data_IF_452174155024
#
_entry.id   IF_452174155024
#
_cell.length_a   1.000
_cell.length_b   1.000
_cell.length_c   1.000
_cell.angle_alpha   90.00
_cell.angle_beta   90.00
_cell.angle_gamma   90.00
#
_symmetry.space_group_name_H-M   'P 1'
#
loop_
_entity.id
_entity.type
_entity.pdbx_description
1 polymer ?
#
# COMPACT_ATOMS: atom_id res chain seq x y z
N UNK A 1 -19.26 32.23 -14.44
CA UNK A 1 -20.66 31.85 -14.29
C UNK A 1 -21.43 29.93 -14.02
N UNK A 2 -19.61 29.27 -14.51
CA UNK A 2 -20.01 27.86 -14.60
C UNK A 2 -20.08 27.23 -13.88
N UNK A 3 -19.17 27.50 -12.74
CA UNK A 3 -18.88 26.62 -11.47
C UNK A 3 -20.46 26.43 -10.47
N UNK A 4 -21.35 27.37 -10.56
CA UNK A 4 -22.50 27.54 -9.69
C UNK A 4 -23.57 26.26 -10.49
N UNK A 5 -23.29 25.60 -11.87
CA UNK A 5 -24.15 24.67 -12.58
C UNK A 5 -23.99 23.38 -12.34
N UNK A 6 -22.70 23.26 -11.50
CA UNK A 6 -22.12 21.70 -11.66
C UNK A 6 -22.40 21.21 -9.99
N UNK A 7 -22.52 22.36 -8.70
CA UNK A 7 -22.67 22.29 -7.68
C UNK A 7 -24.00 21.79 -7.35
N UNK A 8 -25.14 22.35 -7.93
CA UNK A 8 -26.30 22.39 -8.36
C UNK A 8 -27.04 20.82 -9.04
N UNK A 9 -26.09 20.30 -9.59
CA UNK A 9 -26.22 18.96 -10.26
C UNK A 9 -26.34 17.73 -9.26
N UNK A 10 -24.54 18.05 -8.33
CA UNK A 10 -24.51 17.12 -7.30
C UNK A 10 -25.08 17.66 -6.46
N UNK A 11 -25.43 18.55 -5.79
CA UNK A 11 -26.43 18.87 -4.60
C UNK A 11 -27.86 17.99 -5.46
N UNK A 12 -28.29 17.99 -6.32
CA UNK A 12 -29.59 17.41 -6.40
C UNK A 12 -28.91 15.72 -6.35
N UNK A 13 -28.32 15.48 -6.56
CA UNK A 13 -27.71 13.48 -6.95
C UNK A 13 -27.23 13.87 -5.50
N UNK A 14 -27.34 14.32 -3.97
CA UNK A 14 -26.74 14.23 -2.92
C UNK A 14 -28.12 13.97 -2.00
N UNK A 15 -28.86 14.97 -1.84
CA UNK A 15 -30.02 15.42 -1.00
C UNK A 15 -31.07 14.77 -0.90
N UNK A 16 -31.57 13.56 -1.88
CA UNK A 16 -32.92 12.80 -1.79
C UNK A 16 -32.78 11.32 -2.02
N UNK A 17 -33.79 11.04 -0.48
CA UNK A 17 -34.11 9.54 -0.22
C UNK A 17 -34.62 8.41 -1.99
N UNK A 18 -34.33 7.53 -1.85
CA UNK A 18 -35.24 6.28 -2.40
C UNK A 18 -35.70 6.27 -3.91
N UNK A 19 -35.15 5.92 -4.90
CA UNK A 19 -35.48 5.18 -6.21
C UNK A 19 -36.12 5.98 -7.23
N UNK A 20 -36.76 7.23 -6.94
CA UNK A 20 -36.89 7.58 -8.27
C UNK A 20 -35.63 8.81 -8.93
N UNK A 21 -34.31 8.25 -8.50
CA UNK A 21 -33.34 8.94 -8.96
C UNK A 21 -32.71 7.86 -10.25
N UNK A 22 -32.98 7.31 -10.77
CA UNK A 22 -32.13 6.11 -11.84
C UNK A 22 -32.01 6.70 -12.78
N UNK A 23 -33.38 7.22 -13.77
CA UNK A 23 -32.90 7.95 -15.16
C UNK A 23 -32.03 9.43 -14.95
N UNK A 24 -32.63 10.08 -13.92
CA UNK A 24 -32.23 11.53 -13.78
C UNK A 24 -31.06 11.72 -13.34
N UNK A 25 -30.29 10.91 -12.90
CA UNK A 25 -28.80 10.60 -12.27
C UNK A 25 -27.99 9.89 -13.61
N UNK A 26 -28.32 9.29 -14.26
CA UNK A 26 -27.04 8.85 -15.29
C UNK A 26 -27.22 10.18 -16.35
N UNK A 27 -28.25 11.03 -16.70
CA UNK A 27 -27.59 12.57 -17.18
C UNK A 27 -26.84 13.63 -16.56
N UNK A 28 -27.34 13.82 -15.12
CA UNK A 28 -26.45 14.01 -14.19
C UNK A 28 -24.60 13.84 -14.33
N UNK A 29 -24.24 12.50 -13.84
CA UNK A 29 -23.57 11.63 -14.45
C UNK A 29 -22.57 12.40 -15.18
N UNK A 30 -23.32 11.85 -16.60
CA UNK A 30 -22.45 12.20 -17.99
C UNK A 30 -22.51 13.88 -17.97
N UNK A 31 -23.33 14.44 -17.39
CA UNK A 31 -22.75 16.01 -17.53
C UNK A 31 -21.40 15.87 -16.57
N UNK A 32 -21.06 15.53 -15.55
CA UNK A 32 -19.85 15.27 -14.32
C UNK A 32 -18.97 15.11 -14.88
N UNK A 33 -18.92 13.85 -15.36
CA UNK A 33 -17.59 13.09 -16.56
C UNK A 33 -17.25 13.56 -17.37
N UNK A 34 -18.03 14.83 -18.23
CA UNK A 34 -17.88 15.52 -19.29
C UNK A 34 -17.20 16.79 -19.01
N UNK A 35 -17.79 17.67 -17.62
CA UNK A 35 -17.46 18.46 -16.79
C UNK A 35 -15.61 18.12 -17.01
N UNK A 36 -15.38 17.28 -16.09
CA UNK A 36 -14.04 16.92 -15.55
C UNK A 36 -13.29 16.58 -16.24
N UNK A 37 -14.21 15.64 -17.27
CA UNK A 37 -12.99 15.31 -18.72
C UNK A 37 -12.50 16.33 -19.79
N UNK A 38 -13.28 17.87 -19.40
CA UNK A 38 -12.75 18.79 -20.41
C UNK A 38 -12.21 19.98 -19.33
N UNK A 39 -11.83 19.36 -18.23
CA UNK A 39 -10.90 20.42 -17.50
C UNK A 39 -11.74 20.76 -16.91
N UNK A 40 -13.04 21.29 -17.14
CA UNK A 40 -13.68 21.89 -16.14
C UNK A 40 -13.59 21.91 -14.32
N UNK A 41 -13.18 22.89 -13.93
CA UNK A 41 -12.56 22.86 -12.29
C UNK A 41 -13.86 22.88 -11.68
N UNK A 42 -14.06 21.65 -11.39
CA UNK A 42 -14.29 21.38 -9.97
C UNK A 42 -14.12 22.23 -8.78
N UNK A 43 -14.50 23.36 -8.55
CA UNK A 43 -13.86 24.62 -7.92
C UNK A 43 -13.63 23.92 -6.05
N UNK A 44 -12.40 23.43 -6.09
CA UNK A 44 -12.51 23.49 -4.84
C UNK A 44 -13.01 22.52 -3.37
N UNK A 45 -14.45 21.59 -3.78
CA UNK A 45 -15.27 21.54 -3.11
C UNK A 45 -16.07 20.09 -3.67
N UNK A 46 -15.21 19.16 -3.42
CA UNK A 46 -15.86 17.53 -3.37
C UNK A 46 -15.02 16.46 -3.29
N UNK A 47 -14.71 15.96 -2.06
CA UNK A 47 -14.41 14.76 -2.16
C UNK A 47 -14.88 13.92 -2.59
N UNK A 48 -16.46 13.69 -2.72
CA UNK A 48 -17.60 13.14 -2.63
C UNK A 48 -17.63 12.32 -4.48
N UNK A 49 -17.38 13.50 -5.00
CA UNK A 49 -16.86 13.02 -6.18
C UNK A 49 -16.68 11.61 -7.03
N UNK A 50 -15.36 11.78 -6.21
CA UNK A 50 -14.98 9.78 -6.58
C UNK A 50 -15.73 9.07 -6.37
N UNK A 51 -16.36 8.94 -4.95
CA UNK A 51 -17.39 8.09 -4.80
C UNK A 51 -18.56 7.75 -5.82
N UNK A 52 -19.35 9.35 -5.50
CA UNK A 52 -20.39 9.08 -6.99
C UNK A 52 -20.24 8.65 -8.25
N UNK A 53 -19.21 8.59 -8.70
CA UNK A 53 -18.35 8.09 -10.19
C UNK A 53 -18.45 6.44 -10.02
N UNK A 54 -17.61 6.52 -9.11
CA UNK A 54 -17.59 5.06 -8.63
C UNK A 54 -18.66 4.39 -8.26
N UNK A 55 -19.38 4.56 -7.58
CA UNK A 55 -21.20 4.05 -7.49
C UNK A 55 -22.20 4.13 -8.63
N UNK A 56 -21.93 4.81 -9.53
CA UNK A 56 -22.32 4.84 -11.00
C UNK A 56 -21.66 3.34 -11.90
N UNK A 57 -20.50 3.22 -11.84
CA UNK A 57 -20.15 2.28 -12.86
C UNK A 57 -20.81 1.19 -12.88
N UNK A 58 -21.24 0.36 -12.07
CA UNK A 58 -22.00 -0.91 -11.85
C UNK A 58 -22.72 -1.00 -13.10
N UNK A 59 -23.61 0.46 -12.80
CA UNK A 59 -25.29 0.83 -13.39
C UNK A 59 -25.12 1.58 -14.74
N UNK A 60 -24.11 1.62 -15.28
CA UNK A 60 -23.63 2.59 -16.27
C UNK A 60 -23.50 1.51 -17.63
N UNK A 61 -24.42 2.28 -18.56
CA UNK A 61 -24.56 1.74 -20.66
C UNK A 61 -22.97 2.39 -20.81
N UNK A 62 -22.08 1.28 -21.52
CA UNK A 62 -20.66 1.03 -22.27
C UNK A 62 -20.04 2.51 -22.20
N UNK A 63 -20.66 3.02 -23.12
CA UNK A 63 -20.06 4.15 -23.38
C UNK A 63 -20.58 5.30 -22.25
N UNK A 64 -21.06 5.39 -21.12
CA UNK A 64 -21.49 6.42 -20.00
C UNK A 64 -19.92 5.91 -19.19
N UNK A 65 -19.94 4.59 -18.90
CA UNK A 65 -18.98 3.47 -18.10
C UNK A 65 -17.39 4.58 -18.93
N UNK A 66 -17.49 4.36 -20.09
CA UNK A 66 -15.77 5.00 -20.33
C UNK A 66 -15.41 5.69 -19.94
N UNK A 67 -16.50 7.39 -20.17
CA UNK A 67 -16.30 8.69 -19.50
C UNK A 67 -15.91 8.94 -18.35
N UNK A 68 -16.98 8.08 -17.33
CA UNK A 68 -16.56 8.06 -15.96
C UNK A 68 -15.17 7.82 -15.70
N UNK A 69 -14.44 6.61 -16.44
CA UNK A 69 -13.34 5.80 -16.55
C UNK A 69 -12.29 7.11 -16.65
N UNK A 70 -12.74 7.49 -18.19
CA UNK A 70 -11.60 8.47 -18.01
C UNK A 70 -11.68 10.09 -17.09
N UNK A 71 -13.05 10.23 -16.69
CA UNK A 71 -13.00 11.46 -16.00
C UNK A 71 -12.37 10.58 -14.34
N UNK A 72 -11.93 10.14 -13.98
CA UNK A 72 -11.90 9.13 -13.12
C UNK A 72 -10.11 8.99 -13.17
N UNK A 73 -9.50 8.75 -14.65
CA UNK A 73 -8.65 9.29 -14.75
C UNK A 73 -8.05 10.07 -14.89
N UNK A 74 -8.60 11.79 -15.02
CA UNK A 74 -8.07 13.33 -15.53
C UNK A 74 -8.29 13.94 -14.00
N UNK A 75 -8.62 13.41 -12.92
CA UNK A 75 -8.83 14.23 -11.89
C UNK A 75 -7.89 15.25 -11.45
N UNK A 76 -8.28 16.46 -11.86
CA UNK A 76 -7.38 17.55 -11.52
C UNK A 76 -7.19 17.94 -9.74
N UNK A 77 -8.14 17.75 -9.28
CA UNK A 77 -7.82 18.02 -7.73
C UNK A 77 -6.83 17.10 -7.07
N UNK A 78 -5.40 17.47 -6.67
CA UNK A 78 -4.67 16.68 -5.51
C UNK A 78 -5.39 16.07 -4.21
N UNK A 79 -6.98 16.89 -4.07
CA UNK A 79 -7.60 15.85 -2.49
C UNK A 79 -8.26 14.53 -3.61
N UNK A 80 -8.82 15.39 -4.30
CA UNK A 80 -9.91 13.59 -5.12
C UNK A 80 -8.92 12.73 -5.87
N UNK A 81 -7.22 12.94 -5.92
CA UNK A 81 -6.11 12.29 -6.52
C UNK A 81 -6.10 11.17 -5.03
N UNK A 82 -5.48 12.01 -4.10
CA UNK A 82 -5.31 11.60 -2.54
C UNK A 82 -6.88 10.04 -2.35
N UNK A 83 -7.67 10.28 -2.01
CA UNK A 83 -9.00 10.22 -1.77
C UNK A 83 -9.17 8.62 -3.03
N UNK A 84 -8.93 9.50 -4.03
CA UNK A 84 -8.75 8.01 -4.99
C UNK A 84 -7.86 6.99 -4.74
N UNK A 85 -6.71 7.02 -3.91
CA UNK A 85 -5.59 6.31 -2.97
C UNK A 85 -6.42 5.36 -2.47
N UNK A 86 -7.30 6.30 -1.43
CA UNK A 86 -7.54 5.43 -0.25
C UNK A 86 -8.90 4.27 -0.54
N UNK A 87 -9.60 4.59 -1.76
CA UNK A 87 -10.27 3.88 -2.35
C UNK A 87 -9.93 2.95 -3.23
N UNK A 88 -8.89 2.65 -3.76
CA UNK A 88 -8.04 2.14 -4.74
C UNK A 88 -7.30 1.24 -3.52
N UNK A 89 -7.10 1.26 -2.03
CA UNK A 89 -6.79 0.72 -1.36
C UNK A 89 -8.03 -0.42 -0.58
N UNK A 90 -8.81 0.48 -0.12
CA UNK A 90 -10.18 -0.37 0.47
C UNK A 90 -11.36 -0.83 -0.65
N UNK A 91 -11.45 -0.81 -2.01
CA UNK A 91 -12.39 -1.65 -2.40
C UNK A 91 -11.84 -2.22 -3.89
N UNK A 92 -10.63 -1.93 -4.16
CA UNK A 92 -9.89 -2.48 -5.41
C UNK A 92 -10.60 -2.36 -6.85
N UNK A 93 -10.85 -3.18 -7.57
CA UNK A 93 -11.77 -3.14 -8.84
C UNK A 93 -11.15 -1.91 -9.59
N UNK A 94 -11.93 -1.55 -10.26
CA UNK A 94 -11.78 0.12 -11.07
C UNK A 94 -11.58 1.05 -10.46
N UNK A 95 -11.50 1.24 -8.93
CA UNK A 95 -10.67 2.47 -8.38
C UNK A 95 -9.71 2.27 -8.46
N UNK A 96 -8.33 1.13 -7.87
CA UNK A 96 -7.38 0.14 -8.77
C UNK A 96 -6.68 0.52 -9.80
N UNK A 97 -7.31 0.22 -10.44
CA UNK A 97 -7.23 -0.16 -12.35
C UNK A 97 -7.04 1.91 -12.70
N UNK A 98 -8.03 2.90 -12.55
CA UNK A 98 -8.14 3.97 -12.78
C UNK A 98 -6.89 4.97 -12.01
N UNK A 99 -7.01 4.61 -10.68
CA UNK A 99 -5.47 5.66 -10.05
C UNK A 99 -4.35 4.63 -10.85
N UNK A 100 -3.96 3.68 -10.76
CA UNK A 100 -2.97 3.06 -11.55
C UNK A 100 -2.61 3.90 -12.58
N UNK A 101 -3.61 3.86 -13.92
CA UNK A 101 -3.58 3.93 -15.03
C UNK A 101 -2.87 5.62 -15.12
N UNK A 102 -3.55 6.61 -13.80
CA UNK A 102 -3.37 7.90 -13.83
C UNK A 102 -2.09 7.91 -13.60
N UNK A 103 -1.45 7.13 -12.70
CA UNK A 103 -0.68 7.27 -11.85
C UNK A 103 -0.67 8.55 -10.52
N UNK A 104 -1.67 8.19 -9.92
CA UNK A 104 -1.82 8.73 -8.87
C UNK A 104 -1.06 8.08 -7.78
N UNK A 105 -0.78 9.07 -6.31
CA UNK A 105 0.29 8.67 -5.47
C UNK A 105 -0.31 9.96 -3.92
N UNK A 106 -0.50 8.92 -3.01
CA UNK A 106 -0.87 9.68 -1.73
C UNK A 106 0.44 10.88 -1.76
N UNK A 107 -0.05 11.61 -1.01
CA UNK A 107 0.80 13.18 -0.64
C UNK A 107 1.85 12.91 0.02
N UNK A 108 1.71 11.80 1.02
CA UNK A 108 3.11 11.30 1.88
C UNK A 108 3.80 10.18 1.19
N UNK A 109 5.20 10.63 1.72
CA UNK A 109 6.03 9.91 0.73
C UNK A 109 6.16 7.93 1.37
N UNK A 110 5.92 8.08 2.43
CA UNK A 110 5.77 6.85 3.02
C UNK A 110 4.53 6.19 2.58
N UNK A 111 3.49 7.06 2.82
CA UNK A 111 2.18 6.20 1.93
C UNK A 111 2.25 5.83 0.75
N UNK A 112 3.07 6.51 -0.16
CA UNK A 112 3.87 6.48 -1.77
C UNK A 112 4.22 5.00 -1.64
N UNK A 113 5.05 5.06 -0.78
CA UNK A 113 6.14 3.54 -0.57
C UNK A 113 4.56 2.50 -0.74
N UNK A 114 3.84 2.39 0.43
CA UNK A 114 3.17 1.41 1.18
C UNK A 114 1.90 2.03 -0.54
N UNK A 115 1.42 2.12 -0.44
CA UNK A 115 0.68 2.22 -1.85
C UNK A 115 0.97 1.47 -3.06
N UNK A 116 2.40 1.67 -3.58
CA UNK A 116 2.84 1.36 -4.63
C UNK A 116 3.32 -0.43 -4.12
N UNK A 117 3.48 -0.66 -3.40
CA UNK A 117 3.40 -1.96 -2.85
C UNK A 117 2.05 -2.76 -2.49
N UNK A 118 1.12 -1.99 -1.74
CA UNK A 118 0.34 -2.76 -2.02
C UNK A 118 -1.05 -3.02 -3.14
N UNK A 119 -0.24 -1.79 -4.05
CA UNK A 119 -1.39 -2.03 -5.78
C UNK A 119 -0.11 -3.10 -6.34
N UNK A 120 0.90 -3.69 -6.08
CA UNK A 120 1.97 -4.44 -6.80
C UNK A 120 2.61 -3.72 -7.79
N UNK A 121 2.56 -2.33 -7.71
CA UNK A 121 3.73 -1.37 -9.00
C UNK A 121 5.09 -2.03 -8.25
N UNK A 122 6.11 -3.05 -8.62
CA UNK A 122 7.38 -3.36 -7.83
C UNK A 122 8.43 -2.28 -8.44
N UNK A 123 8.08 -2.18 -10.09
CA UNK A 123 9.15 -0.98 -10.58
C UNK A 123 9.35 0.00 -9.97
N UNK A 124 7.97 0.63 -9.78
CA UNK A 124 8.23 2.23 -9.08
C UNK A 124 8.32 2.10 -7.89
N UNK A 125 7.82 1.44 -6.80
CA UNK A 125 8.29 1.08 -5.92
C UNK A 125 9.76 1.11 -5.61
N UNK A 126 10.58 0.06 -6.74
CA UNK A 126 11.87 0.29 -6.58
C UNK A 126 13.09 1.21 -6.80
N UNK A 127 12.27 1.88 -8.10
CA UNK A 127 12.56 3.26 -8.06
C UNK A 127 12.67 4.54 -7.04
N UNK A 128 11.26 4.45 -6.20
CA UNK A 128 11.27 5.41 -5.19
C UNK A 128 11.49 4.92 -3.75
N UNK A 129 12.26 4.16 -3.68
CA UNK A 129 12.44 3.39 -2.34
C UNK A 129 13.39 2.35 -2.18
N UNK A 130 14.26 2.47 -2.46
CA UNK A 130 15.72 1.48 -3.40
C UNK A 130 16.17 1.02 -1.96
N UNK A 131 16.30 1.68 -0.60
CA UNK A 131 16.84 1.65 0.52
C UNK A 131 15.25 0.74 1.10
N UNK A 132 14.35 0.67 1.21
CA UNK A 132 13.18 0.09 1.92
C UNK A 132 12.81 0.97 2.97
N UNK A 133 12.84 2.26 2.96
CA UNK A 133 12.99 3.50 4.12
C UNK A 133 11.81 4.16 4.31
N UNK A 134 11.55 4.11 3.04
CA UNK A 134 10.02 4.58 3.11
C UNK A 134 8.81 3.55 3.70
N UNK A 135 8.80 2.34 3.16
CA UNK A 135 7.98 1.56 3.29
C UNK A 135 8.38 1.01 4.91
N UNK A 136 9.32 1.14 5.44
CA UNK A 136 9.46 0.15 6.55
C UNK A 136 8.76 1.60 7.63
N UNK A 137 8.99 2.84 7.64
CA UNK A 137 8.29 3.88 8.40
C UNK A 137 6.88 3.55 7.90
N UNK A 138 6.07 3.71 6.81
CA UNK A 138 4.86 3.09 6.68
C UNK A 138 4.29 2.29 7.26
N UNK A 139 4.94 1.14 7.43
CA UNK A 139 5.00 -0.05 7.87
C UNK A 139 4.62 0.14 9.83
N UNK A 140 5.16 0.75 10.19
CA UNK A 140 5.50 1.14 11.56
C UNK A 140 4.09 2.15 12.14
N UNK A 141 4.04 2.69 11.20
CA UNK A 141 2.88 4.01 11.32
C UNK A 141 1.19 3.14 11.05
N UNK A 142 1.86 2.39 11.08
CA UNK A 142 0.40 1.70 10.89
C UNK A 142 -0.52 0.49 11.56
N UNK A 143 -1.57 0.37 11.88
CA UNK A 143 -2.35 -0.47 12.83
C UNK A 143 -1.84 -2.09 12.42
N UNK A 144 -2.22 -3.14 13.34
CA UNK A 144 -1.80 -4.39 13.14
C UNK A 144 -2.08 -5.03 11.67
N UNK A 145 -4.09 -4.85 11.33
CA UNK A 145 -4.39 -5.09 9.70
C UNK A 145 -3.60 -4.45 9.13
N UNK A 146 -3.15 -3.48 8.67
CA UNK A 146 -2.76 -2.61 7.73
C UNK A 146 -1.24 -3.34 7.30
N UNK A 147 0.00 -3.25 8.13
CA UNK A 147 1.10 -4.62 8.57
C UNK A 147 0.89 -5.88 7.84
N UNK A 148 0.03 -6.60 8.08
CA UNK A 148 -0.22 -7.73 7.70
C UNK A 148 -0.71 -7.73 6.33
N UNK A 149 -1.25 -6.76 5.55
CA UNK A 149 -2.09 -6.54 4.16
C UNK A 149 -0.35 -6.08 3.49
N UNK A 150 0.65 -5.24 4.02
CA UNK A 150 1.92 -4.62 3.46
C UNK A 150 2.59 -6.42 3.34
N UNK A 151 2.61 -7.02 4.56
CA UNK A 151 3.58 -8.38 4.66
C UNK A 151 2.90 -9.40 3.77
N UNK A 152 1.38 -9.68 3.33
CA UNK A 152 1.08 -10.27 2.72
C UNK A 152 1.56 -9.35 0.89
N UNK A 153 1.61 -8.10 0.78
CA UNK A 153 2.17 -7.59 -0.89
C UNK A 153 3.38 -8.50 -1.08
N UNK A 154 4.39 -7.72 -0.14
CA UNK A 154 5.85 -7.73 -0.18
C UNK A 154 5.91 -9.90 -0.42
N UNK A 155 5.24 -10.47 -0.08
CA UNK A 155 5.25 -11.74 -0.29
C UNK A 155 5.07 -12.43 -1.59
N UNK A 156 4.32 -11.71 -2.89
CA UNK A 156 3.78 -11.59 -3.68
C UNK A 156 4.98 -11.19 -4.48
N UNK A 157 5.78 -9.86 -4.11
CA UNK A 157 6.85 -8.78 -5.03
C UNK A 157 8.07 -9.10 -4.63
N UNK A 158 8.72 -10.22 -3.89
CA UNK A 158 9.79 -11.29 -3.26
C UNK A 158 10.67 -10.20 -3.33
N UNK A 159 10.67 -8.66 -2.31
CA UNK A 159 11.04 -7.96 -1.90
C UNK A 159 11.94 -8.31 -0.67
N UNK A 160 13.25 -7.70 -0.54
CA UNK A 160 13.94 -8.59 0.61
C UNK A 160 13.09 -7.97 2.04
N UNK A 161 12.53 -8.95 2.49
CA UNK A 161 11.74 -8.71 3.38
C UNK A 161 12.41 -8.25 4.85
N UNK A 162 13.79 -8.67 5.01
CA UNK A 162 14.60 -7.72 5.74
C UNK A 162 14.78 -6.31 5.86
N UNK A 163 15.02 -6.10 5.00
CA UNK A 163 15.35 -4.61 3.99
C UNK A 163 14.31 -3.94 4.72
N UNK A 164 13.22 -3.91 4.36
CA UNK A 164 11.77 -3.58 4.81
C UNK A 164 11.27 -3.83 6.18
N UNK A 165 11.09 -4.96 6.87
CA UNK A 165 10.75 -4.61 7.93
C UNK A 165 11.89 -4.04 9.58
N UNK A 166 12.79 -4.06 8.69
CA UNK A 166 13.78 -3.63 9.77
C UNK A 166 14.44 -2.20 9.49
N UNK A 167 14.86 -1.63 8.23
CA UNK A 167 15.14 -0.36 7.52
C UNK A 167 17.03 -0.30 7.79
N UNK A 168 17.64 0.47 7.85
CA UNK A 168 18.53 0.70 7.60
C UNK A 168 19.69 0.01 8.82
N UNK A 169 19.04 0.54 9.81
CA UNK A 169 19.78 -0.29 11.01
C UNK A 169 19.50 -1.35 11.39
N UNK A 170 20.06 -2.05 10.83
CA UNK A 170 19.65 -3.33 10.68
C UNK A 170 18.92 -3.89 12.71
N UNK A 171 20.24 -3.41 13.21
CA UNK A 171 19.73 -4.23 15.11
C UNK A 171 19.10 -3.34 15.97
N UNK A 172 19.32 -2.26 15.83
CA UNK A 172 18.08 -1.51 15.94
C UNK A 172 17.03 -1.20 15.66
N UNK A 173 16.39 -1.78 14.24
CA UNK A 173 15.03 -2.82 14.09
C UNK A 173 14.93 -3.60 14.25
N UNK A 174 15.67 -4.28 14.64
CA UNK A 174 15.24 -6.20 14.70
C UNK A 174 14.90 -6.19 16.29
N UNK A 175 15.60 -5.22 16.90
CA UNK A 175 14.85 -5.16 18.42
C UNK A 175 13.55 -5.03 19.28
N UNK A 176 13.30 -3.97 18.17
CA UNK A 176 11.64 -3.43 18.60
C UNK A 176 10.71 -4.30 17.87
N UNK A 177 11.13 -5.44 16.90
CA UNK A 177 10.53 -6.36 16.65
C UNK A 177 9.75 -7.20 17.71
N UNK A 178 7.62 -7.26 17.14
CA UNK A 178 6.97 -8.46 17.67
C UNK A 178 7.63 -9.13 17.54
N UNK A 179 6.88 -10.66 18.61
CA UNK A 179 7.09 -11.95 18.11
C UNK A 179 6.99 -12.53 16.73
N UNK A 180 5.54 -11.74 16.44
CA UNK A 180 4.71 -12.23 15.03
C UNK A 180 5.67 -12.12 13.92
N UNK A 181 6.47 -10.57 14.10
CA UNK A 181 7.42 -10.09 12.88
C UNK A 181 8.45 -10.82 12.73
N UNK A 182 9.02 -11.36 13.97
CA UNK A 182 10.38 -12.11 14.08
C UNK A 182 10.09 -13.41 13.58
N UNK A 183 9.36 -14.23 13.92
CA UNK A 183 8.86 -15.60 13.21
C UNK A 183 8.42 -15.72 11.93
N UNK A 184 8.19 -14.17 11.43
CA UNK A 184 7.92 -14.25 10.00
C UNK A 184 8.71 -14.26 9.29
N UNK A 185 10.00 -12.93 9.95
CA UNK A 185 11.29 -12.94 8.92
C UNK A 185 12.14 -14.19 9.05
N UNK A 186 12.11 -14.96 10.15
CA UNK A 186 12.88 -15.94 10.15
C UNK A 186 11.90 -17.30 9.09
N UNK A 187 11.06 -17.63 9.06
CA UNK A 187 10.27 -18.21 7.99
C UNK A 187 10.59 -17.88 6.68
N UNK A 188 10.28 -16.39 6.26
CA UNK A 188 11.11 -16.04 5.07
C UNK A 188 12.46 -16.00 4.92
N UNK A 189 13.00 -16.24 5.56
CA UNK A 189 14.84 -16.81 5.11
C UNK A 189 15.20 -17.51 4.96
N UNK A 190 14.64 -18.89 5.98
CA UNK A 190 14.44 -20.51 6.12
C UNK A 190 13.74 -20.51 4.72
N UNK A 191 12.55 -20.34 4.06
CA UNK A 191 12.17 -20.27 2.91
C UNK A 191 12.83 -19.82 1.40
N UNK A 192 13.79 -18.66 1.92
CA UNK A 192 14.60 -18.51 0.34
C UNK A 192 16.11 -18.75 1.02
N UNK A 193 15.79 -20.19 1.69
CA UNK A 193 17.99 -20.79 1.71
C UNK A 193 18.47 -19.68 2.18
N UNK A 194 18.28 -18.42 3.08
CA UNK A 194 19.04 -17.60 3.57
C UNK A 194 19.62 -17.89 4.80
N UNK A 195 20.08 -18.86 5.11
CA UNK A 195 20.09 -20.03 5.97
C UNK A 195 21.21 -19.17 7.49
N UNK A 196 21.76 -18.43 6.32
CA UNK A 196 23.31 -17.48 7.38
C UNK A 196 22.67 -16.42 8.08
N UNK A 197 21.64 -15.45 7.16
CA UNK A 197 20.96 -14.44 7.63
C UNK A 197 19.92 -15.15 8.89
N UNK A 198 19.48 -16.13 8.69
CA UNK A 198 18.26 -16.25 9.39
C UNK A 198 19.18 -16.46 10.94
N UNK A 199 20.41 -17.24 10.60
CA UNK A 199 21.78 -17.23 12.18
C UNK A 199 22.07 -15.64 12.24
N UNK A 200 22.00 -15.19 11.57
CA UNK A 200 22.53 -13.64 12.00
C UNK A 200 21.42 -12.70 12.91
N UNK A 201 20.20 -12.87 12.38
CA UNK A 201 18.72 -12.51 12.55
C UNK A 201 18.88 -13.36 14.33
N UNK A 202 19.12 -14.46 14.76
CA UNK A 202 19.12 -14.71 16.09
C UNK A 202 19.53 -14.33 16.98
N UNK A 203 21.29 -13.26 16.84
CA UNK A 203 21.70 -12.17 17.52
C UNK A 203 21.34 -11.46 17.71
N UNK A 204 20.72 -10.59 16.80
CA UNK A 204 19.77 -9.47 16.67
C UNK A 204 18.86 -9.49 17.29
N UNK A 205 18.12 -10.46 17.66
CA UNK A 205 17.07 -10.32 18.22
C UNK A 205 16.61 -10.07 19.63
N UNK A 206 15.99 -9.58 20.55
CA UNK A 206 15.94 -9.43 21.93
C UNK A 206 15.72 -11.05 21.85
N UNK A 207 16.45 -11.22 23.25
CA UNK A 207 16.78 -12.75 24.30
C UNK A 207 15.75 -13.87 24.00
N UNK A 208 14.40 -13.92 24.61
CA UNK A 208 13.43 -14.86 24.31
C UNK A 208 13.01 -14.76 22.62
N UNK A 209 13.23 -13.97 22.39
CA UNK A 209 13.01 -14.34 20.22
C UNK A 209 14.23 -14.79 19.99
N UNK A 210 15.42 -14.71 20.03
CA UNK A 210 16.51 -14.85 20.04
C UNK A 210 16.87 -16.89 20.17
N UNK A 211 16.26 -17.24 21.17
CA UNK A 211 16.01 -18.85 21.70
C UNK A 211 15.05 -19.55 20.76
N UNK A 212 14.06 -19.01 20.89
CA UNK A 212 13.35 -19.58 20.01
C UNK A 212 13.21 -19.67 18.66
N UNK A 213 14.26 -18.62 17.97
CA UNK A 213 14.35 -18.75 16.35
C UNK A 213 15.72 -19.79 16.03
N UNK A 214 16.58 -20.21 16.96
CA UNK A 214 17.47 -20.91 17.30
C UNK A 214 16.85 -22.13 17.53
N UNK A 215 16.46 -22.51 18.38
CA UNK A 215 15.43 -23.81 18.48
C UNK A 215 14.40 -24.07 17.36
N UNK A 216 14.06 -23.19 16.64
CA UNK A 216 13.54 -23.53 15.35
C UNK A 216 13.96 -23.56 14.01
N UNK A 217 15.44 -23.09 14.02
CA UNK A 217 16.47 -23.47 13.12
C UNK A 217 17.41 -24.67 13.68
N UNK A 218 17.60 -25.44 14.66
CA UNK A 218 17.91 -26.22 15.14
C UNK A 218 16.93 -27.80 14.70
N UNK A 219 16.06 -27.11 14.91
CA UNK A 219 14.42 -28.21 14.67
C UNK A 219 14.58 -28.35 13.33
N UNK A 220 15.06 -27.75 12.38
CA UNK A 220 14.84 -27.94 10.68
C UNK A 220 16.50 -28.31 10.38
N UNK A 221 17.33 -28.69 11.06
CA UNK A 221 18.33 -29.12 11.10
C UNK A 221 19.38 -28.21 10.63
N UNK A 222 19.52 -26.65 10.32
CA UNK A 222 19.81 -25.60 9.51
C UNK A 222 20.80 -25.08 10.63
N UNK A 223 22.25 -25.70 10.32
CA UNK A 223 23.03 -25.26 11.75
C UNK A 223 23.97 -23.79 10.84
N UNK A 224 24.22 -23.33 11.85
CA UNK A 224 25.33 -21.81 11.35
C UNK A 224 26.60 -22.55 9.83
N UNK A 225 26.46 -21.56 9.22
CA UNK A 225 27.63 -21.97 8.83
C UNK A 225 29.15 -21.84 9.80
N UNK A 226 29.53 -22.51 9.81
CA UNK A 226 31.09 -22.72 10.60
C UNK A 226 31.72 -22.23 9.17
N UNK A 227 31.85 -20.66 9.82
CA UNK A 227 32.81 -19.60 9.20
C UNK A 227 34.47 -20.16 9.71
N UNK A 228 35.12 -20.78 8.48
CA UNK A 228 36.11 -21.18 8.82
C UNK A 228 37.22 -20.75 8.51
N UNK A 229 37.20 -18.81 8.46
CA UNK A 229 38.36 -18.07 8.63
C UNK A 229 37.80 -16.81 10.15
N UNK A 230 36.59 -17.03 10.93
CA UNK A 230 36.15 -15.75 11.31
C UNK A 230 35.94 -16.63 12.70
N UNK A 231 36.86 -16.00 13.99
CA UNK A 231 36.72 -16.55 15.38
C UNK A 231 34.88 -15.78 16.21
N UNK A 232 34.58 -16.79 16.31
CA UNK A 232 32.90 -16.95 16.61
C UNK A 232 32.56 -15.24 17.10
N UNK A 233 31.81 -14.29 16.82
CA UNK A 233 31.56 -12.89 17.46
C UNK A 233 31.46 -13.02 19.27
N UNK A 234 31.51 -13.92 19.58
CA UNK A 234 30.76 -13.80 21.56
C UNK A 234 32.34 -14.53 21.73
N UNK A 235 33.54 -14.94 21.44
CA UNK A 235 34.57 -15.34 21.55
C UNK A 235 35.81 -14.31 22.33
N UNK A 236 35.14 -12.94 21.65
CA UNK A 236 35.99 -11.81 22.50
C UNK A 236 35.37 -11.37 23.02
N UNK A 237 34.17 -11.73 23.84
CA UNK A 237 33.51 -10.96 25.22
C UNK A 237 33.77 -11.75 26.26
N UNK A 238 34.34 -12.59 26.68
CA UNK A 238 35.05 -12.98 28.07
C UNK A 238 36.51 -12.55 28.31
N UNK A 239 37.24 -11.95 27.35
CA UNK A 239 38.45 -11.06 28.03
C UNK A 239 38.16 -9.86 28.88
#
# INVERSE_FOLDING_TARGET
MRARTVDRLVWQVCTGDGFYRRRRAGRAADRLARAISRGDLLGGRMPNTVEVLLGWLPESLPRRADRIRLALRSLPDPAAQHLMCEIALSQGGEARAAAIEAGYLPALDADRAAYLVLTDQWDRYHESDPDGRLLAAAYRARPASGRDRIRAACQRGRVDTLQILVGDDRRAGVRDLNAETADYLLESLISAGRCQEAWSLVFDLRFEWGLLAAARLRDADILPERSSDAPAPWATRLR
#
